data_IF_247698066981
#
_entry.id   IF_247698066981
#
_cell.length_a   1.000
_cell.length_b   1.000
_cell.length_c   1.000
_cell.angle_alpha   90.00
_cell.angle_beta   90.00
_cell.angle_gamma   90.00
#
_symmetry.space_group_name_H-M   'P 1'
#
loop_
_entity.id
_entity.type
_entity.pdbx_description
1 polymer ?
#
# COMPACT_ATOMS: atom_id res chain seq x y z
N UNK A 1 -5.69 -14.83 21.64
CA UNK A 1 -5.81 -13.76 21.97
C UNK A 1 -5.47 -12.25 20.71
N UNK A 2 -6.26 -11.89 20.54
CA UNK A 2 -6.62 -10.71 19.04
C UNK A 2 -6.37 -9.35 19.64
N UNK A 3 -5.04 -9.06 19.08
CA UNK A 3 -3.71 -8.08 20.44
C UNK A 3 -3.92 -6.93 19.45
N UNK A 4 -4.24 -6.77 17.85
CA UNK A 4 -3.86 -5.29 17.07
C UNK A 4 -5.39 -5.17 16.30
N UNK A 5 -5.37 -4.75 15.35
CA UNK A 5 -5.57 -4.62 14.52
C UNK A 5 -6.07 -6.21 13.12
N UNK A 6 -7.06 -6.71 12.51
CA UNK A 6 -6.76 -7.80 11.72
C UNK A 6 -7.56 -7.29 10.15
N UNK A 7 -7.39 -7.96 8.97
CA UNK A 7 -8.42 -7.44 8.09
C UNK A 7 -7.86 -5.99 7.24
N UNK A 8 -7.14 -5.46 7.93
CA UNK A 8 -7.01 -3.51 7.19
C UNK A 8 -6.09 -4.03 5.84
N UNK A 9 -6.24 -2.83 5.34
CA UNK A 9 -5.17 -2.44 4.33
C UNK A 9 -3.75 -2.05 4.71
N UNK A 10 -3.79 -1.81 5.85
CA UNK A 10 -2.60 -2.00 6.50
C UNK A 10 -1.70 -2.80 6.40
N UNK A 11 -2.33 -4.21 7.32
CA UNK A 11 -1.41 -5.38 7.80
C UNK A 11 -1.52 -6.69 6.54
N UNK A 12 -2.65 -6.14 5.60
CA UNK A 12 -2.52 -7.07 4.83
C UNK A 12 -2.77 -6.98 3.48
N UNK A 13 -1.97 -7.47 2.45
CA UNK A 13 -2.17 -7.29 0.65
C UNK A 13 -2.89 -7.71 0.29
N UNK A 14 -4.30 -6.65 0.10
CA UNK A 14 -5.73 -6.95 -0.60
C UNK A 14 -5.12 -6.28 -2.13
N UNK A 15 -5.63 -6.77 -3.14
CA UNK A 15 -5.56 -6.48 -4.66
C UNK A 15 -6.83 -6.58 -5.02
N UNK A 16 -6.88 -6.17 -6.17
CA UNK A 16 -8.23 -6.29 -7.01
C UNK A 16 -8.21 -7.30 -8.41
N UNK A 17 -9.00 -8.29 -7.59
CA UNK A 17 -8.72 -9.57 -8.44
C UNK A 17 -9.36 -9.87 -9.72
N UNK A 18 -10.07 -8.68 -10.31
CA UNK A 18 -10.60 -8.76 -11.85
C UNK A 18 -9.51 -7.80 -12.48
N UNK A 19 -8.85 -6.94 -12.08
CA UNK A 19 -7.74 -6.39 -12.40
C UNK A 19 -6.87 -7.44 -12.98
N UNK A 20 -6.16 -8.38 -12.01
CA UNK A 20 -5.32 -9.56 -11.96
C UNK A 20 -5.71 -10.46 -13.37
N UNK A 21 -7.43 -10.83 -12.94
CA UNK A 21 -7.57 -11.70 -14.10
C UNK A 21 -7.97 -11.53 -16.09
N UNK A 22 -8.28 -10.02 -15.96
CA UNK A 22 -8.63 -9.41 -16.91
C UNK A 22 -6.90 -8.80 -17.79
N UNK A 23 -6.29 -8.18 -16.38
CA UNK A 23 -5.13 -7.23 -17.28
C UNK A 23 -3.81 -8.01 -16.73
N UNK A 24 -4.25 -9.30 -15.99
CA UNK A 24 -2.82 -9.56 -15.46
C UNK A 24 -2.10 -8.77 -14.92
N UNK A 25 -2.66 -7.39 -13.95
CA UNK A 25 -1.80 -6.57 -13.05
C UNK A 25 -2.00 -6.83 -11.52
N UNK A 26 -1.62 -6.90 -10.49
CA UNK A 26 -1.65 -6.69 -9.22
C UNK A 26 -2.21 -5.01 -9.03
N UNK A 27 -3.47 -4.95 -8.64
CA UNK A 27 -3.62 -3.59 -8.23
C UNK A 27 -3.87 -3.61 -6.90
N UNK A 28 -2.86 -3.35 -5.87
CA UNK A 28 -2.96 -3.45 -4.63
C UNK A 28 -4.09 -2.42 -4.18
N UNK A 29 -4.72 -2.32 -3.05
CA UNK A 29 -5.88 -1.97 -2.35
C UNK A 29 -4.89 -1.09 -1.35
N UNK A 30 -3.76 -1.17 -0.80
CA UNK A 30 -3.46 -0.66 0.72
C UNK A 30 -2.38 -0.47 0.61
N UNK A 31 -1.62 0.09 1.77
CA UNK A 31 -0.33 0.53 2.23
C UNK A 31 0.73 -0.11 0.82
N UNK A 32 1.02 -1.19 0.62
CA UNK A 32 1.30 -1.23 -0.55
C UNK A 32 1.68 -0.71 -1.85
N UNK A 33 0.36 0.17 -2.01
CA UNK A 33 0.23 1.24 -3.15
C UNK A 33 1.50 2.63 -3.01
N UNK A 34 1.65 2.50 -1.84
CA UNK A 34 2.52 3.44 -1.36
C UNK A 34 3.40 3.36 -1.40
N UNK A 35 4.08 2.14 -0.70
CA UNK A 35 5.82 1.44 -0.77
C UNK A 35 6.02 1.35 -2.09
N UNK A 36 5.00 1.09 -3.59
CA UNK A 36 5.38 1.44 -4.91
C UNK A 36 5.72 2.54 -5.19
N UNK A 37 5.29 3.21 -4.91
CA UNK A 37 5.29 4.79 -5.31
C UNK A 37 6.59 5.55 -4.80
N UNK A 38 6.69 4.78 -3.45
CA UNK A 38 8.58 5.09 -3.02
C UNK A 38 9.22 4.68 -3.72
N UNK A 39 9.24 3.15 -3.78
CA UNK A 39 9.96 2.24 -4.77
C UNK A 39 10.39 3.02 -6.29
N UNK A 40 9.50 3.87 -6.96
CA UNK A 40 9.59 4.10 -8.17
C UNK A 40 10.15 5.94 -8.23
N UNK A 41 9.94 6.39 -6.79
CA UNK A 41 10.80 7.73 -6.48
C UNK A 41 12.38 7.58 -6.24
N UNK A 42 12.41 6.53 -6.08
CA UNK A 42 14.14 5.91 -5.92
C UNK A 42 13.94 5.88 -4.53
N UNK A 43 13.24 5.99 -3.33
CA UNK A 43 13.27 6.09 -2.08
C UNK A 43 14.13 5.23 -1.41
N UNK A 44 13.70 3.98 -1.86
CA UNK A 44 14.26 2.59 -1.41
C UNK A 44 15.45 2.45 -1.39
N UNK A 45 15.86 2.72 -2.57
CA UNK A 45 17.23 3.08 -3.32
C UNK A 45 18.11 3.43 -1.59
N UNK A 46 17.71 5.00 -1.84
CA UNK A 46 18.23 5.72 -0.54
C UNK A 46 18.49 5.52 0.56
N UNK A 47 17.03 4.12 1.33
CA UNK A 47 17.13 3.89 2.56
C UNK A 47 17.84 2.87 2.64
N UNK A 48 18.50 2.19 1.51
CA UNK A 48 19.34 0.80 1.89
C UNK A 48 20.44 1.27 1.67
N UNK A 49 21.10 2.34 0.90
CA UNK A 49 22.05 2.81 0.96
C UNK A 49 22.50 3.52 2.41
N UNK A 50 21.62 4.19 2.83
CA UNK A 50 21.92 4.75 4.16
C UNK A 50 21.99 3.70 5.37
N UNK A 51 21.28 2.27 5.14
CA UNK A 51 21.54 1.55 5.81
C UNK A 51 22.80 0.82 6.00
N UNK A 52 22.94 0.74 4.72
CA UNK A 52 24.52 -0.08 4.52
C UNK A 52 25.59 0.55 4.99
N UNK A 53 25.87 2.02 4.97
CA UNK A 53 26.67 2.98 5.13
C UNK A 53 26.85 3.13 6.94
N UNK A 54 25.81 2.62 7.54
CA UNK A 54 25.47 2.64 8.95
C UNK A 54 25.23 4.61 9.20
N UNK A 55 24.86 5.20 8.41
CA UNK A 55 23.85 6.32 8.20
C UNK A 55 22.81 6.27 8.84
N UNK A 56 22.16 7.64 9.32
CA UNK A 56 20.98 7.84 9.59
C UNK A 56 20.05 7.81 8.33
N UNK A 57 18.48 6.56 8.52
CA UNK A 57 17.77 6.93 7.12
C UNK A 57 17.04 8.27 7.00
N UNK A 58 16.92 8.74 6.15
CA UNK A 58 16.04 9.99 5.57
C UNK A 58 14.90 10.01 6.16
N UNK A 59 13.96 11.25 6.66
CA UNK A 59 12.70 10.97 6.64
C UNK A 59 11.89 10.70 5.64
N UNK A 60 10.53 10.02 5.95
CA UNK A 60 10.31 9.37 4.36
C UNK A 60 9.48 10.90 3.42
N UNK A 61 9.65 11.18 1.94
CA UNK A 61 9.45 12.02 1.77
C UNK A 61 7.79 12.37 1.21
N UNK A 62 7.50 13.70 0.90
CA UNK A 62 6.28 14.14 0.69
C UNK A 62 5.58 12.94 -0.17
N UNK A 63 4.15 12.99 -0.64
CA UNK A 63 3.39 11.84 -1.75
C UNK A 63 2.89 13.28 -2.39
N UNK A 64 3.22 13.25 -3.25
CA UNK A 64 1.90 14.39 -4.69
C UNK A 64 0.63 13.89 -4.28
N UNK A 65 -0.19 14.64 -4.24
CA UNK A 65 -1.96 14.91 -4.16
C UNK A 65 -2.21 13.90 -5.21
N UNK A 66 -2.04 13.64 -6.42
CA UNK A 66 -2.13 12.37 -7.01
C UNK A 66 -1.96 11.02 -6.57
N UNK A 67 -1.25 10.90 -5.63
CA UNK A 67 -0.40 10.00 -5.48
C UNK A 67 -1.59 9.19 -4.05
N UNK A 68 -1.69 10.57 -2.95
CA UNK A 68 -2.70 10.84 -2.17
C UNK A 68 -4.16 10.31 -2.73
N UNK A 69 -4.38 10.85 -3.57
CA UNK A 69 -5.99 11.14 -3.99
C UNK A 69 -6.03 9.74 -4.23
N UNK A 70 -5.36 9.26 -5.25
CA UNK A 70 -5.50 7.69 -5.83
C UNK A 70 -5.15 6.70 -4.22
N UNK A 71 -4.48 6.69 -3.77
CA UNK A 71 -4.56 6.06 -2.55
C UNK A 71 -5.92 5.48 -1.37
N UNK A 72 -6.25 7.26 -1.39
CA UNK A 72 -7.76 7.49 -0.51
C UNK A 72 -8.74 6.43 -1.23
N UNK A 73 -9.22 6.40 -2.85
CA UNK A 73 -9.44 5.81 -3.51
C UNK A 73 -9.54 4.33 -3.31
N UNK A 74 -8.29 3.86 -3.15
CA UNK A 74 -8.50 2.58 -3.06
C UNK A 74 -8.65 2.06 -1.53
N UNK A 75 -8.32 3.13 -0.51
CA UNK A 75 -8.70 2.69 0.68
C UNK A 75 -10.72 2.34 0.35
N UNK A 76 -11.24 3.49 0.45
CA UNK A 76 -12.28 3.81 -0.02
C UNK A 76 -13.15 2.51 -0.88
N UNK A 77 -12.21 2.04 -2.08
CA UNK A 77 -13.02 1.43 -2.85
C UNK A 77 -12.93 -0.34 -2.03
N UNK A 78 -12.34 -0.63 -1.00
CA UNK A 78 -12.05 -1.95 -0.28
C UNK A 78 -12.89 -1.64 1.03
N UNK A 79 -13.11 -0.34 1.42
CA UNK A 79 -13.64 -0.12 2.34
C UNK A 79 -15.17 -0.85 2.00
N UNK A 80 -15.61 0.06 1.48
CA UNK A 80 -16.69 -0.53 0.47
C UNK A 80 -17.16 -1.84 0.01
N UNK A 81 -16.41 -2.43 -0.13
CA UNK A 81 -16.48 -3.82 -0.59
C UNK A 81 -16.65 -4.92 0.54
N UNK A 82 -15.27 -4.96 1.27
CA UNK A 82 -15.43 -5.39 2.52
C UNK A 82 -16.62 -5.21 3.06
N UNK A 83 -17.20 -4.36 3.92
CA UNK A 83 -18.04 -3.81 4.33
C UNK A 83 -19.53 -4.60 4.24
N UNK A 84 -19.37 -4.88 2.86
CA UNK A 84 -20.55 -5.56 2.27
C UNK A 84 -20.90 -7.23 2.75
N UNK A 85 -19.40 -7.56 2.96
CA UNK A 85 -19.33 -9.36 2.65
C UNK A 85 -20.12 -9.90 3.76
N UNK A 86 -20.81 -10.42 3.56
CA UNK A 86 -21.55 -11.52 4.65
C UNK A 86 -21.52 -12.80 4.69
N UNK A 87 -20.58 -13.09 5.84
CA UNK A 87 -19.77 -14.34 6.71
C UNK A 87 -20.55 -15.17 7.12
N UNK A 88 -21.80 -15.23 6.10
CA UNK A 88 -23.00 -16.36 6.42
C UNK A 88 -22.66 -17.74 6.32
#
# INVERSE_FOLDING_TARGET
MLVDVWHTQDEDRYFDLEALEKEGRIEHQGKEFFRQALIDMGYKKIVDEARAAGKKVPFYPDFSDAVLSKGAQRYKRFAEKWSTINLS
#
